data_IF_595588515666
#
_entry.id   IF_595588515666
#
_cell.length_a   1.000
_cell.length_b   1.000
_cell.length_c   1.000
_cell.angle_alpha   90.00
_cell.angle_beta   90.00
_cell.angle_gamma   90.00
#
_symmetry.space_group_name_H-M   'P 1'
#
loop_
_entity.id
_entity.type
_entity.pdbx_description
1 polymer ?
#
# COMPACT_ATOMS: atom_id res chain seq x y z
N UNK A 1 -1.68 -7.09 -2.06
CA UNK A 1 -2.59 -8.23 -2.39
C UNK A 1 -4.02 -8.11 -2.55
N UNK A 2 -5.13 -9.41 -2.95
CA UNK A 2 -6.18 -9.34 -3.19
C UNK A 2 -6.78 -9.54 -1.68
N UNK A 3 -8.00 -9.43 -1.50
CA UNK A 3 -8.58 -9.99 -0.43
C UNK A 3 -8.84 -11.43 -0.71
N UNK A 4 -8.82 -12.46 0.07
CA UNK A 4 -9.13 -13.49 0.25
C UNK A 4 -10.61 -13.58 0.49
N UNK A 5 -11.70 -14.62 -0.55
CA UNK A 5 -13.06 -14.76 -0.37
C UNK A 5 -13.42 -14.56 1.46
N UNK A 6 -14.59 -14.44 1.71
CA UNK A 6 -14.80 -14.24 3.06
C UNK A 6 -14.02 -13.86 4.33
N UNK A 7 -13.21 -12.68 3.95
CA UNK A 7 -11.86 -12.03 4.99
C UNK A 7 -12.55 -10.33 4.88
N UNK A 8 -13.32 -10.25 5.71
CA UNK A 8 -13.72 -8.65 6.06
C UNK A 8 -12.62 -7.39 5.08
N UNK A 9 -13.40 -6.43 4.90
CA UNK A 9 -12.10 -5.30 4.75
C UNK A 9 -11.14 -4.70 6.12
N UNK A 10 -12.08 -4.59 6.73
CA UNK A 10 -11.61 -4.41 8.46
C UNK A 10 -10.25 -5.00 8.84
N UNK A 11 -10.83 -6.55 8.87
CA UNK A 11 -9.74 -7.49 9.18
C UNK A 11 -8.49 -7.56 8.24
N UNK A 12 -8.74 -7.48 7.07
CA UNK A 12 -7.69 -7.24 5.39
C UNK A 12 -7.06 -5.90 6.12
N UNK A 13 -7.19 -4.99 6.30
CA UNK A 13 -6.72 -3.67 6.43
C UNK A 13 -6.36 -3.97 8.29
N UNK A 14 -6.41 -4.46 9.29
CA UNK A 14 -5.58 -4.62 10.52
C UNK A 14 -4.89 -5.20 10.33
N UNK A 15 -4.49 -6.75 9.21
CA UNK A 15 -3.67 -7.46 9.20
C UNK A 15 -2.65 -6.65 8.68
N UNK A 16 -3.02 -6.04 7.34
CA UNK A 16 -2.49 -5.14 6.12
C UNK A 16 -1.21 -4.72 7.50
N UNK A 17 -2.05 -3.60 7.68
CA UNK A 17 -0.68 -2.43 9.45
C UNK A 17 -0.29 -3.60 9.58
N UNK A 18 -0.22 -4.39 10.01
CA UNK A 18 0.31 -5.06 11.41
C UNK A 18 1.53 -5.51 10.39
N UNK A 19 1.40 -6.28 9.60
CA UNK A 19 2.13 -6.84 8.71
C UNK A 19 3.72 -5.81 8.51
N UNK A 20 3.17 -4.72 8.07
CA UNK A 20 3.33 -3.40 7.16
C UNK A 20 4.64 -3.39 8.52
N UNK A 21 3.96 -2.93 9.97
CA UNK A 21 4.49 -2.52 11.67
C UNK A 21 5.72 -3.69 11.27
N UNK A 22 5.05 -5.23 11.48
CA UNK A 22 6.28 -5.89 11.67
C UNK A 22 7.69 -5.76 10.39
N UNK A 23 7.52 -5.54 9.57
CA UNK A 23 8.01 -5.57 8.47
C UNK A 23 9.16 -4.44 8.73
N UNK A 24 8.51 -3.17 8.68
CA UNK A 24 9.43 -1.97 8.72
C UNK A 24 10.28 -1.73 9.62
N UNK A 25 9.62 -2.47 11.08
CA UNK A 25 10.74 -3.14 12.62
C UNK A 25 11.62 -3.78 12.07
N UNK A 26 11.56 -5.04 11.31
CA UNK A 26 13.14 -5.73 10.75
C UNK A 26 13.33 -5.50 10.17
N UNK A 27 13.38 -4.76 8.95
CA UNK A 27 14.35 -3.90 8.09
C UNK A 27 14.83 -2.61 8.46
N UNK A 28 14.63 -2.01 9.55
CA UNK A 28 14.84 -0.74 10.31
C UNK A 28 16.28 -1.37 11.19
N UNK A 29 15.71 -2.72 11.65
CA UNK A 29 17.59 -3.42 12.29
C UNK A 29 18.77 -3.24 11.21
N UNK A 30 18.26 -3.47 9.82
CA UNK A 30 19.25 -3.46 8.56
C UNK A 30 19.53 -2.40 7.39
N UNK A 31 18.64 -1.69 8.21
CA UNK A 31 19.00 0.11 7.60
C UNK A 31 17.99 0.21 5.95
N UNK A 32 17.01 -1.04 6.26
CA UNK A 32 16.20 -1.01 4.94
C UNK A 32 15.63 0.02 4.66
N UNK A 33 14.63 0.28 3.32
CA UNK A 33 13.69 1.25 3.18
C UNK A 33 12.64 0.20 3.09
N UNK A 34 11.28 -0.08 3.53
CA UNK A 34 9.96 -0.87 3.01
C UNK A 34 9.15 0.44 2.11
N UNK A 35 8.69 -0.58 1.20
CA UNK A 35 7.77 0.58 0.29
C UNK A 35 6.44 -0.46 -0.07
N UNK A 36 5.59 0.47 -0.38
CA UNK A 36 4.20 -0.46 -0.56
C UNK A 36 3.78 0.52 -2.00
N UNK A 37 2.81 -0.31 -2.61
CA UNK A 37 2.79 0.23 -3.92
C UNK A 37 1.17 -0.17 -4.35
N UNK A 38 0.39 1.14 -4.51
CA UNK A 38 -0.75 1.10 -4.90
C UNK A 38 -0.86 0.70 -6.61
N UNK A 39 -1.62 -0.24 -6.83
CA UNK A 39 -2.01 -0.89 -8.76
C UNK A 39 -3.23 -0.37 -8.47
N UNK A 40 -3.47 0.16 -10.09
CA UNK A 40 -4.47 0.00 -10.55
C UNK A 40 -5.27 -0.80 -10.53
N UNK A 41 -6.94 -0.63 -10.39
CA UNK A 41 -8.52 -1.61 -10.49
C UNK A 41 -8.59 -2.32 -12.06
N UNK A 42 -7.82 -1.38 -12.83
CA UNK A 42 -8.09 -2.28 -14.35
C UNK A 42 -6.98 -3.43 -14.57
N UNK A 43 -6.41 -3.43 -13.95
CA UNK A 43 -4.97 -4.18 -14.59
C UNK A 43 -4.85 -5.54 -13.55
N UNK A 44 -5.53 -4.95 -12.00
CA UNK A 44 -5.80 -5.71 -10.92
C UNK A 44 -6.51 -5.93 -10.08
N UNK A 45 -8.01 -6.02 -10.80
CA UNK A 45 -8.84 -5.71 -9.99
C UNK A 45 -9.18 -6.59 -8.84
N UNK A 46 -9.79 -6.51 -7.74
CA UNK A 46 -10.12 -6.45 -6.34
C UNK A 46 -8.56 -6.55 -5.83
N UNK A 47 -7.58 -5.35 -6.08
CA UNK A 47 -6.59 -5.25 -5.24
C UNK A 47 -6.33 -4.45 -4.39
N UNK A 48 -6.22 -4.91 -3.20
CA UNK A 48 -6.67 -3.98 -1.64
C UNK A 48 -6.22 -2.85 -1.64
N UNK A 49 -4.73 -2.70 -2.23
CA UNK A 49 -4.29 -1.02 -2.23
C UNK A 49 -4.21 -0.51 -3.29
N UNK A 50 -4.97 0.85 -3.89
CA UNK A 50 -5.19 1.13 -5.21
C UNK A 50 -5.11 2.67 -5.77
N UNK A 51 -5.28 3.53 -4.47
CA UNK A 51 -4.58 4.93 -4.65
C UNK A 51 -3.74 5.64 -4.03
N UNK A 52 -2.96 6.58 -4.41
CA UNK A 52 -2.18 7.47 -3.32
C UNK A 52 -3.16 7.32 -1.83
N UNK A 53 -3.88 8.13 -1.95
CA UNK A 53 -4.37 8.50 -0.84
C UNK A 53 -4.58 7.49 0.20
N UNK A 54 -5.25 6.34 -0.09
CA UNK A 54 -4.93 5.24 0.58
C UNK A 54 -3.92 4.87 1.61
N UNK A 55 -2.84 4.70 0.55
CA UNK A 55 -1.71 4.22 0.83
C UNK A 55 -0.67 5.17 1.27
N UNK A 56 -1.01 6.66 1.91
CA UNK A 56 -0.29 7.37 2.48
C UNK A 56 -0.95 6.94 3.88
N UNK A 57 -2.41 7.02 4.01
CA UNK A 57 -3.04 7.00 5.34
C UNK A 57 -2.68 5.48 5.62
N UNK A 58 -2.42 4.90 5.30
CA UNK A 58 -1.38 3.15 5.93
C UNK A 58 -0.12 3.91 6.13
N UNK A 59 0.52 4.26 5.73
CA UNK A 59 1.61 4.77 6.05
C UNK A 59 1.68 5.37 7.36
N UNK A 60 0.85 6.66 7.02
CA UNK A 60 0.72 7.39 8.72
C UNK A 60 0.40 6.40 9.74
N UNK A 61 -1.00 5.37 9.35
CA UNK A 61 -1.03 4.44 10.61
C UNK A 61 -0.31 3.39 11.16
N UNK A 62 1.05 2.97 10.03
CA UNK A 62 1.77 2.45 10.52
C UNK A 62 2.56 3.19 10.97
N UNK A 63 2.69 4.49 11.33
CA UNK A 63 4.29 5.02 12.00
C UNK A 63 5.45 4.58 12.04
N UNK A 64 5.74 4.47 10.81
CA UNK A 64 7.46 3.86 10.46
C UNK A 64 7.96 4.53 9.89
N UNK A 65 8.91 4.94 10.20
CA UNK A 65 10.24 6.35 9.18
C UNK A 65 11.14 5.97 8.05
N UNK A 66 11.10 4.43 8.15
CA UNK A 66 11.20 3.07 7.32
C UNK A 66 10.33 2.93 6.31
N UNK A 67 9.35 3.15 5.89
CA UNK A 67 8.02 2.80 5.30
C UNK A 67 7.41 3.70 4.22
N UNK A 68 7.83 4.01 3.05
CA UNK A 68 7.73 5.06 1.85
C UNK A 68 6.73 4.35 0.87
N UNK A 69 6.09 4.98 0.34
CA UNK A 69 5.31 5.13 -1.12
C UNK A 69 6.08 4.60 -2.12
N UNK A 70 6.49 3.75 -3.03
CA UNK A 70 6.30 3.30 -4.41
C UNK A 70 5.33 4.27 -5.52
N UNK A 71 5.96 5.41 -5.84
CA UNK A 71 4.74 6.13 -6.36
C UNK A 71 4.63 5.86 -8.15
N UNK A 72 4.40 4.74 -8.05
CA UNK A 72 4.10 4.60 -9.83
C UNK A 72 3.01 5.37 -10.73
N UNK A 73 4.00 6.14 -11.45
CA UNK A 73 2.67 7.21 -12.04
C UNK A 73 2.25 6.47 -12.99
N UNK A 74 2.17 5.02 -13.85
CA UNK A 74 1.43 4.14 -14.28
C UNK A 74 0.06 4.01 -13.72
N UNK A 75 0.45 3.53 -12.80
CA UNK A 75 -0.85 3.48 -11.78
C UNK A 75 -1.67 4.57 -11.13
N UNK A 76 -1.02 5.57 -11.10
CA UNK A 76 -2.13 6.83 -10.99
C UNK A 76 -2.36 7.34 -11.82
N UNK A 77 -1.83 7.39 -13.04
CA UNK A 77 -2.27 7.89 -14.08
C UNK A 77 -3.86 7.46 -14.51
N UNK A 78 -3.55 5.34 -14.57
CA UNK A 78 -4.98 4.97 -14.54
C UNK A 78 -6.08 5.43 -13.84
N UNK A 79 -5.65 5.51 -12.55
CA UNK A 79 -6.74 5.46 -11.08
C UNK A 79 -7.12 7.01 -10.59
N UNK A 80 -6.15 7.92 -10.97
CA UNK A 80 -6.25 9.62 -10.23
C UNK A 80 -6.38 10.91 -12.12
N UNK A 81 -5.77 10.06 -12.87
CA UNK A 81 -5.57 10.97 -14.11
C UNK A 81 -4.77 12.58 -13.93
N UNK A 82 -4.91 12.58 -15.12
CA UNK A 82 -3.83 14.15 -14.98
C UNK A 82 -2.77 14.70 -14.25
N UNK A 83 -1.79 13.32 -14.05
CA UNK A 83 -0.81 13.33 -13.59
C UNK A 83 0.62 14.02 -14.95
N UNK A 84 -0.11 13.66 -15.97
CA UNK A 84 0.82 13.42 -17.30
C UNK A 84 0.15 13.34 -18.47
N UNK A 85 0.64 14.12 -19.56
CA UNK A 85 0.13 13.81 -21.11
C UNK A 85 -0.12 13.14 -21.51
#
# INVERSE_FOLDING_TARGET
GKIPPNVPPERAHATYVANLQFAANKLKEKQIDLLIEPINDRDMPGYFLTGSRQAAAVIEECGADNLFLQFDIYHMQRMEGDLAN
#
